data_IF_085622165023
#
_entry.id   IF_085622165023
#
_cell.length_a   1.000
_cell.length_b   1.000
_cell.length_c   1.000
_cell.angle_alpha   90.00
_cell.angle_beta   90.00
_cell.angle_gamma   90.00
#
_symmetry.space_group_name_H-M   'P 1'
#
loop_
_entity.id
_entity.type
_entity.pdbx_description
1 polymer ?
#
# COMPACT_ATOMS: atom_id res chain seq x y z
N UNK A 1 5.66 -13.59 -5.92
CA UNK A 1 5.89 -12.96 -5.07
C UNK A 1 4.59 -11.59 -5.31
N UNK A 2 4.39 -11.07 -3.70
CA UNK A 2 3.67 -10.13 -4.18
C UNK A 2 3.90 -8.82 -4.25
N UNK A 3 2.62 -7.84 -4.67
CA UNK A 3 2.79 -6.50 -4.94
C UNK A 3 1.80 -5.68 -3.97
N UNK A 4 3.17 -4.85 -3.20
CA UNK A 4 2.73 -3.61 -2.53
C UNK A 4 1.55 -2.84 -3.22
N UNK A 5 0.56 -2.00 -2.73
CA UNK A 5 -0.09 -0.77 -2.92
C UNK A 5 -0.03 -0.36 -1.92
N UNK A 6 0.15 1.48 -1.78
CA UNK A 6 0.28 2.05 -0.63
C UNK A 6 -0.94 3.27 -1.30
N UNK A 7 -2.18 3.57 -0.66
CA UNK A 7 -2.88 5.11 -1.07
C UNK A 7 -2.62 6.27 -0.17
N UNK A 8 -2.12 7.03 -0.14
CA UNK A 8 -1.91 8.36 1.11
C UNK A 8 -2.09 9.34 0.37
N UNK A 9 -2.30 10.81 1.03
CA UNK A 9 -2.66 11.45 0.81
C UNK A 9 -1.56 12.18 1.81
N UNK A 10 -0.67 13.56 1.43
CA UNK A 10 0.27 14.21 2.35
C UNK A 10 -0.09 15.04 3.68
N UNK A 11 -1.68 15.29 3.75
CA UNK A 11 -2.01 15.72 4.75
C UNK A 11 -2.57 14.87 5.17
N UNK A 12 -2.45 13.35 5.21
CA UNK A 12 -2.70 12.40 6.28
C UNK A 12 -1.73 12.54 7.70
N UNK A 13 -2.41 12.30 8.77
CA UNK A 13 -1.40 12.10 9.90
C UNK A 13 -0.33 11.11 10.04
N UNK A 14 -1.36 10.21 9.44
CA UNK A 14 -0.44 8.11 9.09
C UNK A 14 0.60 8.76 8.01
N UNK A 15 1.02 9.67 6.94
CA UNK A 15 1.49 10.02 6.00
C UNK A 15 3.01 9.74 6.54
N UNK A 16 3.97 9.47 7.43
CA UNK A 16 5.28 9.63 7.94
C UNK A 16 5.52 7.89 7.74
N UNK A 17 4.49 7.46 8.80
CA UNK A 17 4.64 5.96 8.53
C UNK A 17 4.21 5.48 7.19
N UNK A 18 3.81 5.37 6.36
CA UNK A 18 3.19 5.28 5.43
C UNK A 18 4.69 5.20 4.45
N UNK A 19 4.81 6.46 4.18
CA UNK A 19 6.24 6.49 3.73
C UNK A 19 7.30 5.71 4.13
N UNK A 20 7.53 5.66 5.31
CA UNK A 20 8.73 4.89 6.15
C UNK A 20 8.26 2.76 5.27
N UNK A 21 7.37 2.90 5.62
CA UNK A 21 6.75 1.70 5.04
C UNK A 21 7.18 1.19 3.64
N UNK A 22 7.06 2.37 2.93
CA UNK A 22 6.86 2.32 0.91
C UNK A 22 8.97 2.63 1.16
N UNK A 23 9.50 3.11 1.61
CA UNK A 23 10.65 3.30 1.73
C UNK A 23 11.45 2.00 1.94
N UNK A 24 11.27 1.49 3.54
CA UNK A 24 11.74 0.34 4.07
C UNK A 24 11.21 -1.37 2.94
N UNK A 25 10.29 -0.79 2.22
CA UNK A 25 10.11 -2.09 1.36
C UNK A 25 10.60 -2.46 -0.27
N UNK A 26 11.28 -0.91 -0.62
CA UNK A 26 11.71 -0.58 -1.62
C UNK A 26 13.00 -1.02 -1.34
N UNK A 27 13.93 -0.92 -0.19
CA UNK A 27 15.46 -1.34 0.49
C UNK A 27 15.54 -2.90 0.19
N UNK A 28 14.00 -3.86 0.28
CA UNK A 28 14.07 -4.93 0.10
C UNK A 28 13.82 -5.60 -1.00
N UNK A 29 13.72 -4.74 -2.10
CA UNK A 29 13.30 -5.18 -3.49
C UNK A 29 12.16 -5.70 -4.07
N UNK A 30 11.14 -5.35 -2.96
CA UNK A 30 9.52 -5.33 -2.62
C UNK A 30 9.39 -4.50 -3.63
N UNK A 31 8.38 -5.24 -4.45
CA UNK A 31 7.77 -4.18 -5.22
C UNK A 31 6.29 -2.88 -4.74
N UNK A 32 6.30 -1.93 -5.04
CA UNK A 32 5.69 -1.45 -4.10
C UNK A 32 4.98 0.11 -5.14
N UNK A 33 3.42 0.13 -5.52
CA UNK A 33 3.55 0.93 -5.94
C UNK A 33 2.54 2.08 -5.44
N UNK A 34 2.80 3.25 -4.60
CA UNK A 34 2.80 3.93 -4.01
C UNK A 34 1.15 5.51 -4.90
N UNK A 35 0.29 5.60 -4.04
CA UNK A 35 -0.60 6.31 -4.95
C UNK A 35 -0.89 7.73 -4.31
N UNK A 36 -0.40 8.43 -4.43
CA UNK A 36 -1.10 10.00 -4.04
C UNK A 36 -2.69 10.51 -4.25
N UNK A 37 -3.40 10.31 -2.97
CA UNK A 37 -5.21 10.71 -3.74
C UNK A 37 -5.34 11.59 -3.97
N UNK A 38 -4.13 12.63 -3.57
CA UNK A 38 -4.54 14.37 -3.92
C UNK A 38 -4.54 14.41 -5.42
N UNK A 39 -3.94 13.48 -6.43
CA UNK A 39 -3.94 13.64 -7.62
C UNK A 39 -4.69 12.76 -8.54
N UNK A 40 -5.18 13.48 -9.70
CA UNK A 40 -5.86 12.56 -10.52
C UNK A 40 -6.10 11.24 -10.88
N UNK A 41 -4.53 10.75 -11.16
CA UNK A 41 -3.89 9.44 -11.36
C UNK A 41 -4.50 8.60 -9.81
N UNK A 42 -3.84 9.09 -8.70
CA UNK A 42 -4.03 8.41 -7.15
C UNK A 42 -5.48 8.17 -7.19
N UNK A 43 -6.35 8.80 -7.36
CA UNK A 43 -7.70 9.22 -7.07
C UNK A 43 -8.12 8.46 -7.90
N UNK A 44 -8.13 8.57 -8.94
CA UNK A 44 -8.43 7.28 -10.06
C UNK A 44 -7.89 5.87 -9.70
N UNK A 45 -6.92 5.11 -9.20
CA UNK A 45 -6.59 3.94 -8.60
C UNK A 45 -7.70 3.84 -7.46
N UNK A 46 -7.37 5.08 -6.26
CA UNK A 46 -8.21 4.76 -5.26
C UNK A 46 -9.60 4.74 -5.23
N UNK A 47 -10.31 4.57 -6.11
CA UNK A 47 -11.65 4.69 -6.84
C UNK A 47 -11.89 3.09 -7.25
N UNK A 48 -11.19 2.57 -8.04
CA UNK A 48 -11.13 1.42 -8.75
C UNK A 48 -10.93 0.22 -7.23
N UNK A 49 -10.00 0.97 -6.20
CA UNK A 49 -10.16 -0.18 -5.46
C UNK A 49 -11.16 0.17 -3.74
N UNK A 50 -12.08 1.24 -4.08
CA UNK A 50 -12.44 1.76 -3.32
C UNK A 50 -12.19 2.05 -2.05
N UNK A 51 -10.94 2.47 -2.29
CA UNK A 51 -10.46 3.18 -1.20
C UNK A 51 -11.23 4.23 -0.17
N UNK A 52 -11.62 4.20 1.16
CA UNK A 52 -12.57 4.74 1.54
C UNK A 52 -11.67 5.42 2.66
N UNK A 53 -10.70 4.82 3.43
CA UNK A 53 -9.76 5.57 4.37
C UNK A 53 -8.17 5.15 4.05
N UNK A 54 -7.86 6.61 4.92
CA UNK A 54 -6.12 6.87 4.34
C UNK A 54 -5.14 6.69 5.82
N UNK A 55 -4.54 5.74 5.85
CA UNK A 55 -3.63 5.42 4.82
C UNK A 55 -4.29 3.62 4.17
N UNK A 56 -4.43 3.37 3.60
CA UNK A 56 -4.62 2.28 2.89
C UNK A 56 -3.35 1.48 2.25
N UNK A 57 -3.07 -0.07 2.62
CA UNK A 57 -2.08 -1.03 2.52
C UNK A 57 -2.80 -1.91 1.42
N UNK A 58 -3.06 -2.49 0.56
CA UNK A 58 -2.94 -3.35 -0.14
C UNK A 58 -1.95 -4.53 -0.62
N UNK A 59 -2.34 -5.69 -0.67
CA UNK A 59 -0.86 -6.35 -1.38
C UNK A 59 -2.13 -7.80 -2.51
N UNK A 60 -1.46 -7.53 -3.24
CA UNK A 60 -1.68 -8.24 -4.17
C UNK A 60 -1.02 -9.25 -5.33
N UNK A 61 -1.27 -10.68 -5.61
CA UNK A 61 -0.60 -11.31 -6.46
C UNK A 61 0.03 -10.96 -7.95
N UNK A 62 0.24 -11.44 -8.26
CA UNK A 62 0.58 -11.39 -10.19
C UNK A 62 -0.39 -11.47 -11.03
N UNK A 63 -1.50 -12.21 -10.17
CA UNK A 63 -2.58 -12.14 -11.18
C UNK A 63 -3.77 -11.33 -10.57
N UNK A 64 -3.17 -9.94 -9.28
CA UNK A 64 -4.21 -9.00 -9.22
C UNK A 64 -5.25 -9.61 -8.17
N UNK A 65 -5.30 -10.68 -7.66
CA UNK A 65 -5.74 -11.43 -6.54
C UNK A 65 -5.63 -10.72 -5.14
N UNK A 66 -6.38 -10.23 -4.67
CA UNK A 66 -6.01 -9.65 -3.33
C UNK A 66 -5.55 -10.65 -2.48
N UNK A 67 -4.51 -10.41 -1.26
CA UNK A 67 -4.06 -11.21 0.13
C UNK A 67 -4.24 -10.60 1.01
N UNK A 68 -3.86 -9.37 1.18
CA UNK A 68 -4.30 -9.03 2.30
C UNK A 68 -4.65 -7.14 2.02
N UNK A 69 -5.25 -6.79 2.99
CA UNK A 69 -5.58 -5.52 3.12
C UNK A 69 -5.56 -4.49 4.37
N UNK A 70 -4.89 -3.44 4.83
CA UNK A 70 -5.30 -2.67 5.83
C UNK A 70 -5.66 -1.47 5.26
N UNK A 71 -6.87 -0.88 5.60
CA UNK A 71 -7.25 -0.09 5.60
C UNK A 71 -7.72 0.81 6.65
N UNK A 72 -7.14 2.31 6.91
CA UNK A 72 -7.12 3.30 7.81
C UNK A 72 -6.04 3.29 8.70
N UNK A 73 -4.47 2.24 8.37
CA UNK A 73 -3.92 1.98 9.53
C UNK A 73 -2.66 1.37 8.53
N UNK A 74 -1.45 1.27 9.22
CA UNK A 74 -0.20 1.36 8.77
C UNK A 74 0.74 0.18 9.28
N UNK A 75 0.46 -0.86 8.97
CA UNK A 75 1.07 -2.75 9.48
C UNK A 75 2.05 -2.26 9.73
N UNK A 76 2.77 -3.67 10.81
CA UNK A 76 3.90 -3.80 11.07
C UNK A 76 5.04 -4.02 9.57
N UNK A 77 5.92 -3.61 9.28
CA UNK A 77 6.64 -4.45 8.07
C UNK A 77 6.61 -5.96 7.85
N UNK A 78 6.84 -6.34 9.42
CA UNK A 78 6.67 -7.74 9.02
C UNK A 78 5.65 -8.76 8.63
N UNK A 79 4.50 -8.23 9.18
CA UNK A 79 3.43 -8.20 8.74
C UNK A 79 2.95 -8.23 7.00
N UNK A 80 3.48 -6.95 6.50
CA UNK A 80 3.59 -6.77 4.73
C UNK A 80 4.19 -7.84 4.68
N UNK A 81 5.29 -8.31 4.97
CA UNK A 81 6.73 -9.15 4.17
C UNK A 81 6.37 -10.73 4.83
N UNK A 82 5.67 -11.01 5.43
CA UNK A 82 4.86 -12.15 5.80
C UNK A 82 4.38 -12.62 4.59
N UNK A 83 3.25 -11.71 4.11
CA UNK A 83 2.70 -12.07 3.02
C UNK A 83 2.87 -11.62 1.37
N UNK A 84 3.80 -11.20 1.15
CA UNK A 84 4.45 -10.76 0.11
C UNK A 84 5.47 -11.94 -0.07
N UNK A 85 5.80 -12.67 1.12
CA UNK A 85 7.11 -13.42 1.00
C UNK A 85 6.69 -14.99 0.48
N UNK A 86 5.19 -14.93 1.32
CA UNK A 86 3.95 -16.30 1.19
C UNK A 86 3.30 -16.18 -0.15
N UNK A 87 3.28 -15.35 -0.84
CA UNK A 87 2.77 -14.95 -2.11
C UNK A 87 3.24 -15.91 -3.74
#
# INVERSE_FOLDING_TARGET
MGIVKIFYKDDCPMFPMAKKLRDTLQEQNVAVNDFNVGTTDGLAEATFYSVMALPTILIEDEAENSLQEWRGSVPHIDEVLNVVHGA
#
